data_IF_347689247890
#
_entry.id   IF_347689247890
#
_cell.length_a   1.000
_cell.length_b   1.000
_cell.length_c   1.000
_cell.angle_alpha   90.00
_cell.angle_beta   90.00
_cell.angle_gamma   90.00
#
_symmetry.space_group_name_H-M   'P 1'
#
loop_
_entity.id
_entity.type
_entity.pdbx_description
1 polymer ?
#
# COMPACT_ATOMS: atom_id res chain seq x y z
N UNK A 1 -13.51 -3.19 -12.88
CA UNK A 1 -12.71 -4.71 -13.53
C UNK A 1 -12.28 -5.26 -11.97
N UNK A 2 -12.15 -6.51 -11.92
CA UNK A 2 -11.34 -7.01 -10.51
C UNK A 2 -9.78 -6.98 -10.68
N UNK A 3 -9.30 -6.35 -9.50
CA UNK A 3 -8.00 -6.63 -8.71
C UNK A 3 -7.48 -7.32 -8.00
N UNK A 4 -5.97 -7.96 -8.05
CA UNK A 4 -5.91 -8.59 -6.61
C UNK A 4 -4.02 -7.86 -6.83
N UNK A 5 -3.70 -7.18 -6.17
CA UNK A 5 -2.68 -7.34 -5.56
C UNK A 5 -2.09 -7.50 -4.44
N UNK A 6 -0.87 -8.41 -4.40
CA UNK A 6 0.19 -9.18 -3.36
C UNK A 6 1.24 -7.99 -2.70
N UNK A 7 0.99 -7.67 -1.70
CA UNK A 7 2.10 -6.76 -1.04
C UNK A 7 1.56 -5.42 -0.89
N UNK A 8 1.25 -5.24 0.59
CA UNK A 8 0.99 -3.64 1.09
C UNK A 8 2.02 -2.34 1.51
N UNK A 9 3.07 -2.58 0.73
CA UNK A 9 4.59 -1.79 0.71
C UNK A 9 4.12 -0.76 -0.38
N UNK A 10 5.32 -0.23 -0.27
CA UNK A 10 5.19 1.09 -1.57
C UNK A 10 5.01 0.91 -3.01
N UNK A 11 5.41 -0.73 -3.45
CA UNK A 11 4.59 -0.88 -4.71
C UNK A 11 3.42 -0.72 -5.10
N UNK A 12 2.50 -2.13 -3.86
CA UNK A 12 1.55 -2.22 -3.80
C UNK A 12 0.29 -0.74 -3.80
N UNK A 13 1.03 -0.04 -2.90
CA UNK A 13 -0.20 1.09 -2.90
C UNK A 13 0.06 1.93 -4.41
N UNK A 14 1.46 2.55 -4.49
CA UNK A 14 1.50 2.86 -6.05
C UNK A 14 0.63 2.36 -6.89
N UNK A 15 0.40 0.71 -7.04
CA UNK A 15 -0.15 0.13 -8.50
C UNK A 15 -1.56 0.45 -7.76
N UNK A 16 -2.17 0.17 -6.72
CA UNK A 16 -3.47 0.54 -6.32
C UNK A 16 -3.76 2.32 -6.50
N UNK A 17 -2.94 3.28 -6.04
CA UNK A 17 -2.72 4.52 -6.66
C UNK A 17 -3.34 4.61 -8.22
N UNK A 18 -2.33 4.03 -9.32
CA UNK A 18 -2.49 4.00 -10.16
C UNK A 18 -3.44 3.12 -10.76
N UNK A 19 -4.06 2.37 -10.58
CA UNK A 19 -5.62 1.86 -10.63
C UNK A 19 -6.38 2.93 -10.58
N UNK A 20 -6.53 3.47 -9.34
CA UNK A 20 -7.63 4.20 -9.02
C UNK A 20 -7.22 6.08 -10.18
N UNK A 21 -6.48 6.30 -10.74
CA UNK A 21 -6.53 6.85 -11.59
C UNK A 21 -7.11 6.81 -13.19
N UNK A 22 -7.26 5.77 -13.25
CA UNK A 22 -7.83 5.32 -14.46
C UNK A 22 -9.14 4.53 -13.97
N UNK A 23 -9.62 3.54 -13.16
CA UNK A 23 -10.67 2.63 -12.53
C UNK A 23 -11.10 3.22 -11.35
N UNK A 24 -11.60 4.62 -11.06
CA UNK A 24 -12.70 4.97 -9.59
C UNK A 24 -13.10 3.55 -8.66
N UNK A 25 -13.95 3.14 -9.71
CA UNK A 25 -14.96 1.93 -8.71
C UNK A 25 -14.23 0.23 -9.14
N UNK A 26 -13.38 0.25 -9.99
CA UNK A 26 -13.04 -0.96 -9.87
C UNK A 26 -12.87 -1.81 -8.30
N UNK A 27 -13.06 -3.30 -8.18
CA UNK A 27 -13.33 -3.51 -6.73
C UNK A 27 -11.59 -4.42 -6.83
N UNK A 28 -10.65 -3.88 -5.88
CA UNK A 28 -9.42 -4.27 -5.51
C UNK A 28 -9.27 -4.76 -4.43
N UNK A 29 -8.68 -6.08 -4.17
CA UNK A 29 -8.41 -6.99 -2.90
C UNK A 29 -7.05 -6.70 -2.68
N UNK A 30 -6.54 -6.09 -1.69
CA UNK A 30 -5.05 -5.99 -1.35
C UNK A 30 -4.88 -7.27 -0.33
N UNK A 31 -3.72 -8.27 -0.39
CA UNK A 31 -3.11 -8.87 0.20
C UNK A 31 -1.65 -8.91 0.85
N UNK A 32 -2.10 -9.03 1.96
CA UNK A 32 -0.12 -8.88 2.69
C UNK A 32 -0.39 -9.79 3.95
N UNK A 33 1.16 -10.44 4.05
CA UNK A 33 1.74 -10.86 5.61
C UNK A 33 1.53 -10.14 6.38
N UNK A 34 2.12 -8.34 6.03
CA UNK A 34 2.24 -7.28 6.89
C UNK A 34 1.09 -7.11 8.18
N UNK A 35 1.26 -7.11 9.80
CA UNK A 35 0.02 -7.18 10.60
C UNK A 35 -0.58 -5.56 10.87
N UNK A 36 0.04 -4.56 10.05
CA UNK A 36 -0.35 -3.33 10.25
C UNK A 36 -0.35 -2.96 8.90
N UNK A 37 -1.45 -1.50 9.07
CA UNK A 37 -2.07 -0.64 7.97
C UNK A 37 -0.53 -0.60 6.86
N UNK A 38 -0.56 0.10 5.61
CA UNK A 38 0.47 0.58 5.17
C UNK A 38 0.80 1.82 6.12
N UNK A 39 2.30 1.77 6.21
CA UNK A 39 3.47 2.77 6.65
C UNK A 39 4.69 2.94 6.00
N UNK A 40 5.39 4.28 6.59
CA UNK A 40 6.34 4.36 5.45
C UNK A 40 7.50 4.11 6.42
N UNK A 41 7.86 2.63 6.46
CA UNK A 41 9.15 1.92 6.57
C UNK A 41 10.33 2.63 6.68
N UNK A 42 10.50 3.48 5.78
CA UNK A 42 11.91 4.14 5.69
C UNK A 42 11.52 5.80 7.10
N UNK A 43 10.90 5.90 7.57
CA UNK A 43 10.18 6.84 8.54
C UNK A 43 10.71 6.34 10.17
N UNK A 44 10.69 5.05 10.29
CA UNK A 44 10.75 4.12 11.80
C UNK A 44 11.85 4.85 12.46
N UNK A 45 13.08 4.41 11.36
CA UNK A 45 14.54 5.00 11.93
C UNK A 45 14.37 6.63 12.44
N UNK A 46 13.29 7.54 12.14
CA UNK A 46 13.19 8.82 12.97
C UNK A 46 12.55 8.83 13.92
N UNK A 47 11.69 7.79 13.59
CA UNK A 47 10.33 7.76 15.24
C UNK A 47 11.22 7.23 16.28
N UNK A 48 12.15 5.98 15.94
CA UNK A 48 13.03 5.52 17.08
C UNK A 48 14.17 6.36 17.73
N UNK A 49 14.18 7.39 16.69
CA UNK A 49 15.34 8.19 17.10
C UNK A 49 14.78 9.96 17.73
N UNK A 50 13.33 9.37 18.02
CA UNK A 50 12.47 10.78 18.53
C UNK A 50 12.77 12.04 17.64
N UNK A 51 13.16 11.86 16.28
CA UNK A 51 13.51 12.58 15.46
C UNK A 51 12.25 12.96 14.09
#
# INVERSE_FOLDING_TARGET
MEYVVIGNSTAGINCIEGIRKVDPEGRIVNISDEPYFPYSRPLLSYLVAEK
#
